data_IF_938923317811
#
_entry.id   IF_938923317811
#
_cell.length_a   1.000
_cell.length_b   1.000
_cell.length_c   1.000
_cell.angle_alpha   90.00
_cell.angle_beta   90.00
_cell.angle_gamma   90.00
#
_symmetry.space_group_name_H-M   'P 1'
#
loop_
_entity.id
_entity.type
_entity.pdbx_description
1 polymer ?
#
# COMPACT_ATOMS: atom_id res chain seq x y z
N UNK A 1 68.96 -24.16 32.95
CA UNK A 1 67.60 -24.72 33.65
C UNK A 1 66.33 -23.95 33.72
N UNK A 2 65.31 -24.25 33.66
CA UNK A 2 64.43 -24.36 32.59
C UNK A 2 63.18 -24.62 33.91
N UNK A 3 62.59 -23.61 34.32
CA UNK A 3 61.44 -23.25 35.19
C UNK A 3 60.11 -23.59 34.43
N UNK A 4 59.68 -24.92 34.56
CA UNK A 4 58.05 -25.47 34.17
C UNK A 4 56.80 -24.68 34.89
N UNK A 5 56.41 -23.55 34.34
CA UNK A 5 55.30 -22.76 34.85
C UNK A 5 53.97 -24.20 34.93
N UNK A 6 53.71 -24.53 36.07
CA UNK A 6 52.85 -25.48 36.04
C UNK A 6 51.32 -24.51 36.35
N UNK A 7 50.38 -24.65 35.69
CA UNK A 7 48.89 -24.00 35.51
C UNK A 7 48.00 -24.61 36.74
N UNK A 8 47.79 -24.14 37.45
CA UNK A 8 46.77 -24.34 38.51
C UNK A 8 45.20 -23.96 37.77
N UNK A 9 44.67 -25.32 37.46
CA UNK A 9 43.46 -25.22 37.16
C UNK A 9 42.77 -25.28 38.43
N UNK A 10 42.00 -24.14 38.67
CA UNK A 10 40.80 -23.77 39.90
C UNK A 10 39.41 -24.18 39.11
N UNK A 11 39.11 -25.15 39.94
CA UNK A 11 37.83 -25.53 39.70
C UNK A 11 36.57 -24.96 39.55
N UNK A 12 35.70 -24.75 38.20
CA UNK A 12 34.64 -24.15 38.42
C UNK A 12 33.92 -24.59 40.00
N UNK A 13 33.56 -23.53 40.70
CA UNK A 13 32.51 -24.05 41.81
C UNK A 13 31.09 -23.95 41.38
N UNK A 14 29.91 -24.89 42.09
CA UNK A 14 28.55 -24.86 41.75
C UNK A 14 27.99 -23.46 41.95
N UNK A 15 28.37 -22.87 43.04
CA UNK A 15 28.12 -21.28 43.59
C UNK A 15 28.43 -19.86 42.31
N UNK A 16 29.98 -20.46 41.55
CA UNK A 16 29.84 -19.36 40.31
C UNK A 16 29.06 -19.59 38.99
N UNK A 17 28.72 -21.24 38.94
CA UNK A 17 27.96 -20.95 37.60
C UNK A 17 26.29 -20.77 38.01
N UNK A 18 25.89 -20.49 39.59
CA UNK A 18 24.48 -20.00 39.37
C UNK A 18 24.26 -18.58 39.13
N UNK A 19 25.88 -17.63 39.90
CA UNK A 19 26.05 -16.48 39.78
C UNK A 19 25.86 -16.09 38.34
N UNK A 20 26.86 -16.82 37.30
CA UNK A 20 26.98 -16.44 36.26
C UNK A 20 25.87 -16.21 35.61
N UNK A 21 24.68 -17.31 35.66
CA UNK A 21 23.77 -17.54 35.48
C UNK A 21 22.59 -16.37 35.44
N UNK A 22 22.39 -15.93 36.89
CA UNK A 22 21.58 -14.85 37.19
C UNK A 22 22.01 -13.70 36.62
N UNK A 23 23.91 -13.50 36.25
CA UNK A 23 23.82 -12.33 35.82
C UNK A 23 23.66 -12.24 34.48
N UNK A 24 23.51 -13.35 33.73
CA UNK A 24 23.26 -13.53 32.12
C UNK A 24 21.97 -13.43 32.07
N UNK A 25 20.99 -13.67 32.90
CA UNK A 25 19.69 -13.70 32.74
C UNK A 25 18.76 -11.99 32.68
N UNK A 26 19.98 -11.59 33.59
CA UNK A 26 19.61 -9.75 33.96
C UNK A 26 20.01 -9.07 32.28
N UNK A 27 21.07 -9.43 32.16
CA UNK A 27 21.87 -8.88 31.02
C UNK A 27 21.37 -9.20 29.52
N UNK A 28 20.70 -10.57 29.43
CA UNK A 28 19.28 -10.64 28.25
C UNK A 28 18.37 -10.00 28.29
N UNK A 29 17.42 -9.24 29.19
CA UNK A 29 16.70 -8.97 29.53
C UNK A 29 16.68 -7.67 29.06
N UNK A 30 17.55 -7.10 29.23
CA UNK A 30 18.23 -5.54 28.50
C UNK A 30 18.44 -5.42 27.16
N UNK A 31 19.17 -6.74 26.71
CA UNK A 31 19.48 -6.48 25.16
C UNK A 31 18.21 -6.90 24.35
N UNK A 32 17.07 -7.30 24.78
CA UNK A 32 16.12 -7.68 24.36
C UNK A 32 14.69 -6.83 23.82
N UNK A 33 14.30 -5.70 24.60
CA UNK A 33 13.67 -4.81 24.47
C UNK A 33 13.85 -3.63 22.76
N UNK A 34 15.33 -3.56 22.41
CA UNK A 34 15.64 -2.97 21.42
C UNK A 34 15.12 -3.58 20.04
N UNK A 35 15.19 -4.78 19.69
CA UNK A 35 14.94 -5.82 18.81
C UNK A 35 13.53 -6.18 18.47
N UNK A 36 12.59 -5.46 19.84
CA UNK A 36 11.20 -5.56 19.51
C UNK A 36 10.53 -4.49 18.95
N UNK A 37 11.01 -3.02 19.09
CA UNK A 37 10.77 -1.72 18.73
C UNK A 37 11.13 -1.64 17.16
N UNK A 38 12.04 -2.47 16.80
CA UNK A 38 12.71 -2.19 15.15
C UNK A 38 11.65 -3.46 14.05
N UNK A 39 11.15 -4.07 14.68
CA UNK A 39 9.80 -5.04 14.34
C UNK A 39 8.57 -4.37 13.87
N UNK A 40 8.07 -3.81 15.08
CA UNK A 40 6.90 -3.15 14.47
C UNK A 40 6.62 -1.77 14.37
N UNK A 41 7.93 -1.02 13.52
CA UNK A 41 8.37 0.10 13.00
C UNK A 41 8.49 -0.19 11.25
N UNK A 42 8.52 -1.18 11.22
CA UNK A 42 8.60 -2.17 9.57
C UNK A 42 7.38 -2.33 8.97
N UNK A 43 6.41 -2.12 9.75
CA UNK A 43 5.04 -3.20 9.13
C UNK A 43 4.05 -1.84 8.62
N UNK A 44 4.38 -0.89 10.35
CA UNK A 44 3.25 0.27 9.59
C UNK A 44 3.68 1.23 8.30
N UNK A 45 5.09 0.89 8.26
CA UNK A 45 5.17 1.82 6.74
C UNK A 45 5.62 0.98 5.55
N UNK A 46 5.26 -0.14 5.81
CA UNK A 46 4.92 -1.36 4.58
C UNK A 46 3.52 -0.84 4.16
N UNK A 47 2.69 -1.01 5.16
CA UNK A 47 0.84 -0.82 4.61
C UNK A 47 0.56 0.90 3.95
N UNK A 48 1.50 1.60 4.57
CA UNK A 48 2.05 3.41 4.07
C UNK A 48 1.98 2.96 2.39
N UNK A 49 2.78 2.65 2.75
CA UNK A 49 3.74 2.62 0.76
C UNK A 49 2.76 1.72 -0.11
N UNK A 50 2.44 0.67 0.23
CA UNK A 50 1.38 -0.42 -0.27
C UNK A 50 0.19 0.46 -0.83
N UNK A 51 -0.61 1.30 0.27
CA UNK A 51 -1.76 1.80 -0.31
C UNK A 51 -1.29 3.15 -1.28
N UNK A 52 -0.14 3.74 -0.87
CA UNK A 52 0.28 5.03 -2.09
C UNK A 52 0.34 4.28 -3.68
N UNK A 53 1.11 3.10 -3.66
CA UNK A 53 1.26 2.71 -5.17
C UNK A 53 0.26 2.40 -5.63
N UNK A 54 -0.89 1.60 -4.92
CA UNK A 54 -2.11 1.40 -5.17
C UNK A 54 -2.89 2.42 -6.36
N UNK A 55 -3.23 3.73 -5.10
CA UNK A 55 -3.85 4.79 -5.61
C UNK A 55 -3.04 5.49 -6.79
N UNK A 56 -1.80 5.72 -6.70
CA UNK A 56 -1.16 5.96 -7.89
C UNK A 56 -1.39 4.95 -9.18
N UNK A 57 -1.11 4.04 -9.12
CA UNK A 57 -1.78 2.84 -9.97
C UNK A 57 -2.73 3.17 -10.27
N UNK A 58 -3.52 2.99 -9.60
CA UNK A 58 -4.89 3.29 -10.26
C UNK A 58 -5.45 4.57 -10.68
N UNK A 59 -4.51 5.95 -10.17
CA UNK A 59 -4.73 6.86 -11.21
C UNK A 59 -4.35 7.07 -12.52
N UNK A 60 -3.03 6.18 -12.21
CA UNK A 60 -2.72 6.50 -13.34
C UNK A 60 -3.17 5.35 -14.83
N UNK A 61 -3.45 4.57 -14.24
CA UNK A 61 -4.35 3.81 -15.22
C UNK A 61 -5.33 3.94 -15.41
N UNK A 62 -6.02 4.83 -15.14
CA UNK A 62 -7.50 5.60 -15.56
C UNK A 62 -7.17 7.02 -16.44
N UNK A 63 -6.10 7.82 -15.44
CA UNK A 63 -5.82 8.70 -16.67
C UNK A 63 -4.98 8.44 -18.35
N UNK A 64 -4.58 7.15 -18.04
CA UNK A 64 -3.89 6.32 -19.38
C UNK A 64 -5.41 5.61 -20.25
N UNK A 65 -5.79 5.51 -19.43
CA UNK A 65 -7.46 5.05 -20.44
C UNK A 65 -8.36 6.39 -20.94
N UNK A 66 -8.32 7.43 -19.99
CA UNK A 66 -8.88 9.22 -20.85
C UNK A 66 -7.93 9.40 -21.84
N UNK A 67 -6.80 9.24 -22.03
CA UNK A 67 -5.80 9.68 -22.91
C UNK A 67 -6.42 8.87 -24.09
N UNK A 68 -5.48 7.56 -23.89
CA UNK A 68 -5.66 6.78 -25.39
C UNK A 68 -6.40 6.03 -26.09
N UNK A 69 -7.48 5.36 -24.79
CA UNK A 69 -8.86 4.64 -25.38
C UNK A 69 -9.68 5.14 -26.35
N UNK A 70 -9.57 6.68 -26.86
CA UNK A 70 -10.17 6.73 -28.11
C UNK A 70 -11.80 6.95 -28.35
N UNK A 71 -12.49 5.99 -27.05
CA UNK A 71 -14.18 5.74 -26.62
C UNK A 71 -14.19 7.04 -25.72
N UNK A 72 -15.80 7.07 -26.15
CA UNK A 72 -16.45 8.23 -25.20
C UNK A 72 -16.16 7.75 -23.91
N UNK A 73 -16.10 9.37 -23.46
CA UNK A 73 -15.81 8.77 -21.57
C UNK A 73 -16.91 9.81 -21.27
N UNK A 74 -17.55 8.91 -20.32
CA UNK A 74 -18.88 9.42 -19.58
C UNK A 74 -18.47 9.63 -17.35
N UNK A 75 -18.75 10.77 -17.21
CA UNK A 75 -18.30 11.05 -15.97
C UNK A 75 -19.35 11.51 -15.28
N UNK A 76 -19.22 10.78 -14.54
CA UNK A 76 -20.70 10.61 -13.56
C UNK A 76 -20.11 10.89 -12.03
N UNK A 77 -20.83 11.84 -10.88
CA UNK A 77 -20.41 11.47 -9.66
C UNK A 77 -20.49 10.08 -9.15
N UNK A 78 -18.91 9.68 -8.66
CA UNK A 78 -18.81 8.35 -8.00
C UNK A 78 -18.52 7.58 -9.26
N UNK A 79 -18.05 7.63 -10.50
CA UNK A 79 -17.47 6.47 -11.41
C UNK A 79 -17.48 7.33 -12.73
N UNK A 80 -16.70 7.08 -13.16
CA UNK A 80 -15.74 6.82 -14.45
C UNK A 80 -16.18 5.97 -15.81
N UNK A 81 -16.64 6.13 -17.10
CA UNK A 81 -17.01 4.99 -17.43
C UNK A 81 -16.54 5.07 -19.05
N UNK A 82 -15.93 4.31 -19.87
CA UNK A 82 -15.87 4.30 -21.23
C UNK A 82 -16.36 3.30 -22.16
N UNK A 83 -16.35 3.60 -23.26
CA UNK A 83 -17.27 3.37 -24.60
C UNK A 83 -18.20 2.96 -24.31
N UNK A 84 -19.21 2.64 -25.79
CA UNK A 84 -20.40 2.56 -26.10
C UNK A 84 -21.36 0.83 -26.24
N UNK A 85 -21.88 0.19 -25.54
CA UNK A 85 -22.44 0.57 -24.45
C UNK A 85 -21.54 -0.21 -23.12
N UNK A 86 -20.81 0.95 -22.49
CA UNK A 86 -19.53 0.83 -21.30
C UNK A 86 -19.28 -0.35 -20.69
N UNK A 87 -17.98 -0.28 -22.00
CA UNK A 87 -16.92 -1.25 -21.83
C UNK A 87 -16.04 -1.37 -20.41
N UNK A 88 -15.75 -0.22 -19.78
CA UNK A 88 -15.06 -0.28 -18.55
C UNK A 88 -15.92 0.77 -17.32
N UNK A 89 -16.09 0.38 -16.39
CA UNK A 89 -16.65 1.14 -15.58
C UNK A 89 -15.89 1.48 -14.15
N UNK A 90 -14.88 2.11 -14.03
CA UNK A 90 -14.23 2.88 -12.98
C UNK A 90 -15.31 3.34 -11.51
N UNK A 91 -15.64 2.20 -10.57
CA UNK A 91 -16.43 3.15 -9.67
C UNK A 91 -15.72 2.65 -8.41
N UNK A 92 -16.46 3.80 -7.09
CA UNK A 92 -16.31 3.39 -5.94
C UNK A 92 -17.32 2.64 -5.15
N UNK A 93 -17.19 1.36 -4.72
CA UNK A 93 -17.82 0.62 -3.97
C UNK A 93 -18.48 1.44 -2.87
N UNK A 94 -19.22 2.00 -1.54
CA UNK A 94 -19.81 2.62 -1.13
C UNK A 94 -20.10 1.56 0.68
N UNK A 95 -20.15 0.17 -0.44
CA UNK A 95 -20.41 -0.83 1.41
C UNK A 95 -18.65 -1.37 1.54
N UNK A 96 -18.07 -1.63 1.10
CA UNK A 96 -17.05 -1.60 1.59
C UNK A 96 -15.54 -0.57 1.20
N UNK A 97 -16.03 0.98 0.85
CA UNK A 97 -15.04 1.71 0.47
C UNK A 97 -13.71 1.00 -0.65
N UNK A 98 -14.19 0.57 -1.62
CA UNK A 98 -13.30 -0.05 -2.60
C UNK A 98 -13.36 1.15 -4.07
N UNK A 99 -12.48 1.25 -4.54
CA UNK A 99 -12.70 2.13 -5.71
C UNK A 99 -12.15 0.28 -6.89
N UNK A 100 -13.42 0.03 -7.25
CA UNK A 100 -13.47 -0.85 -8.17
C UNK A 100 -13.92 -0.59 -9.95
N UNK A 101 -12.90 -1.90 -10.79
CA UNK A 101 -12.69 -1.75 -11.79
C UNK A 101 -13.92 -2.81 -13.00
N UNK A 102 -15.21 -2.54 -13.23
CA UNK A 102 -15.60 -3.53 -14.05
C UNK A 102 -15.44 -3.30 -15.35
N UNK A 103 -14.91 -4.79 -15.67
CA UNK A 103 -14.55 -4.27 -17.42
C UNK A 103 -16.02 -5.60 -17.83
N UNK A 104 -16.72 -5.24 -18.96
CA UNK A 104 -17.33 -5.88 -19.46
C UNK A 104 -16.94 -6.26 -21.11
N UNK A 105 -16.18 -6.86 -21.09
CA UNK A 105 -15.72 -7.40 -23.00
C UNK A 105 -16.92 -8.26 -23.60
N UNK A 106 -16.97 -7.64 -25.31
CA UNK A 106 -17.89 -7.58 -25.91
C UNK A 106 -18.05 -8.82 -26.06
N UNK A 107 -17.79 -9.94 -25.56
CA UNK A 107 -17.91 -11.53 -25.45
C UNK A 107 -17.86 -11.81 -23.87
N UNK A 108 -19.01 -11.36 -22.92
CA UNK A 108 -20.40 -12.08 -22.23
C UNK A 108 -19.20 -12.62 -21.00
N UNK A 109 -18.38 -12.05 -20.33
CA UNK A 109 -18.07 -12.12 -18.56
C UNK A 109 -17.93 -10.74 -17.89
N UNK A 110 -18.48 -10.36 -17.41
CA UNK A 110 -18.19 -9.02 -16.54
C UNK A 110 -16.97 -9.26 -15.76
N UNK A 111 -16.28 -8.43 -15.73
CA UNK A 111 -14.65 -8.84 -14.72
C UNK A 111 -14.62 -7.71 -13.43
N UNK A 112 -14.45 -8.47 -12.80
CA UNK A 112 -14.46 -6.98 -11.11
C UNK A 112 -12.81 -7.16 -10.54
N UNK A 113 -12.52 -6.20 -10.59
CA UNK A 113 -11.17 -6.14 -10.00
C UNK A 113 -10.88 -4.57 -8.67
N UNK A 114 -10.77 -5.17 -7.39
CA UNK A 114 -10.34 -3.95 -6.66
C UNK A 114 -8.77 -3.10 -7.36
N UNK A 115 -8.76 -1.93 -7.38
CA UNK A 115 -7.96 -1.61 -7.35
C UNK A 115 -7.12 -0.69 -6.07
N UNK A 116 -8.26 0.15 -4.73
CA UNK A 116 -8.23 0.70 -4.22
C UNK A 116 -8.70 0.15 -2.92
N UNK A 117 -8.47 0.06 -2.02
CA UNK A 117 -9.00 -0.18 -0.64
C UNK A 117 -9.37 1.66 0.55
N UNK A 118 -9.80 1.67 1.10
CA UNK A 118 -10.29 2.65 1.90
C UNK A 118 -10.52 3.95 1.13
N UNK A 119 -11.85 3.79 0.44
CA UNK A 119 -11.51 5.18 -0.67
C UNK A 119 -13.01 5.87 -0.17
N UNK A 120 -12.89 7.09 0.82
CA UNK A 120 -14.25 7.78 0.77
C UNK A 120 -14.70 8.52 -0.25
N UNK A 121 -13.92 9.44 -1.29
CA UNK A 121 -14.37 9.88 -1.97
C UNK A 121 -13.90 9.61 -3.31
N UNK A 122 -14.87 9.69 -4.69
CA UNK A 122 -13.86 8.99 -5.72
C UNK A 122 -15.08 10.41 -7.24
N UNK A 123 -13.97 11.03 -7.50
CA UNK A 123 -15.43 11.78 -8.47
C UNK A 123 -14.48 12.19 -9.87
N UNK A 124 -15.39 12.29 -10.70
CA UNK A 124 -14.96 12.41 -12.17
C UNK A 124 -15.41 13.79 -12.72
N UNK A 125 -15.18 14.73 -12.82
CA UNK A 125 -15.37 16.32 -13.33
C UNK A 125 -14.64 16.33 -14.64
N UNK A 126 -15.62 16.40 -15.48
CA UNK A 126 -15.04 17.78 -16.89
C UNK A 126 -15.01 19.21 -17.13
N UNK A 127 -13.79 19.35 -17.07
CA UNK A 127 -13.78 20.84 -16.95
C UNK A 127 -13.98 21.64 -18.15
N UNK A 128 -15.16 22.69 -18.46
CA UNK A 128 -15.16 23.69 -19.02
C UNK A 128 -13.75 24.37 -19.66
N UNK A 129 -13.35 25.18 -21.05
CA UNK A 129 -14.07 24.68 -21.67
C UNK A 129 -13.83 23.84 -22.55
N UNK A 130 -13.08 22.20 -22.37
CA UNK A 130 -12.61 21.80 -23.28
C UNK A 130 -12.88 20.44 -22.54
N UNK A 131 -14.52 19.87 -23.39
CA UNK A 131 -14.94 18.66 -23.13
C UNK A 131 -13.68 17.39 -23.01
N UNK A 132 -12.41 17.75 -23.24
CA UNK A 132 -11.68 16.82 -23.76
C UNK A 132 -10.72 16.80 -22.37
N UNK A 133 -10.83 17.72 -21.12
CA UNK A 133 -9.90 17.80 -19.86
C UNK A 133 -11.07 17.49 -18.97
N UNK A 134 -10.63 16.40 -18.09
CA UNK A 134 -11.04 15.67 -17.53
C UNK A 134 -10.41 15.63 -16.04
N UNK A 135 -10.85 16.29 -14.37
CA UNK A 135 -10.25 15.95 -13.25
C UNK A 135 -11.01 14.67 -12.27
N UNK A 136 -9.79 13.93 -11.95
CA UNK A 136 -10.24 12.61 -11.21
C UNK A 136 -10.00 13.22 -9.64
N UNK A 137 -10.86 12.70 -8.76
CA UNK A 137 -10.49 13.56 -7.57
C UNK A 137 -10.80 12.19 -6.86
N UNK A 138 -9.83 11.48 -5.83
CA UNK A 138 -10.02 10.52 -5.15
C UNK A 138 -9.76 10.70 -3.82
N UNK A 139 -10.46 10.98 -2.55
CA UNK A 139 -9.74 10.44 -1.07
C UNK A 139 -9.82 9.31 -0.75
N UNK A 140 -8.29 8.79 0.21
CA UNK A 140 -8.32 7.70 0.99
C UNK A 140 -7.50 8.16 1.93
N UNK A 141 -8.09 7.55 3.61
CA UNK A 141 -7.75 7.49 4.60
C UNK A 141 -6.96 8.97 4.52
N UNK A 142 -7.99 9.88 4.76
CA UNK A 142 -7.88 11.28 4.86
C UNK A 142 -6.83 12.41 3.90
N UNK A 143 -6.31 11.74 3.08
CA UNK A 143 -5.44 12.37 1.97
C UNK A 143 -6.25 12.56 0.45
N UNK A 144 -6.21 13.63 0.30
CA UNK A 144 -7.20 14.48 -1.00
C UNK A 144 -5.77 13.49 -2.88
N UNK A 145 -6.14 13.29 -3.26
CA UNK A 145 -5.42 12.63 -4.72
C UNK A 145 -5.99 13.70 -6.21
N UNK A 146 -5.38 14.68 -6.49
CA UNK A 146 -6.21 14.86 -7.91
C UNK A 146 -5.59 14.87 -9.10
N UNK A 147 -5.52 13.94 -9.79
CA UNK A 147 -5.59 14.15 -11.48
C UNK A 147 -6.17 14.91 -12.36
N UNK A 148 -5.86 15.25 -13.47
CA UNK A 148 -6.22 16.05 -14.50
C UNK A 148 -5.75 15.28 -15.71
N UNK A 149 -6.40 14.81 -16.39
CA UNK A 149 -6.30 14.06 -17.63
C UNK A 149 -6.97 14.49 -19.15
N UNK A 150 -6.13 14.89 -20.39
CA UNK A 150 -6.24 15.61 -21.47
C UNK A 150 -6.49 14.36 -22.57
N UNK A 151 -7.98 14.20 -23.04
CA UNK A 151 -8.03 13.01 -24.07
C UNK A 151 -6.79 13.42 -25.34
N UNK A 152 -6.44 12.82 -25.59
CA UNK A 152 -5.46 13.19 -27.19
C UNK A 152 -6.33 12.47 -28.66
N UNK A 153 -6.45 13.07 -29.11
CA UNK A 153 -7.17 13.09 -30.52
C UNK A 153 -6.32 12.38 -31.73
#
# INVERSE_FOLDING_TARGET
MRFRSTKCHKGFTLIELVVTLAVLGILASFIGRPLIDLIENRTELEQQTDQQANIEYALARITDEVRFRGLKINCNPGSISFGTPQQTVYQRNTATNELVVNQTPMASTASSSILVNNVTRFECKTIPPAQALHELVLESDGAVYTVRAFKRN
#
